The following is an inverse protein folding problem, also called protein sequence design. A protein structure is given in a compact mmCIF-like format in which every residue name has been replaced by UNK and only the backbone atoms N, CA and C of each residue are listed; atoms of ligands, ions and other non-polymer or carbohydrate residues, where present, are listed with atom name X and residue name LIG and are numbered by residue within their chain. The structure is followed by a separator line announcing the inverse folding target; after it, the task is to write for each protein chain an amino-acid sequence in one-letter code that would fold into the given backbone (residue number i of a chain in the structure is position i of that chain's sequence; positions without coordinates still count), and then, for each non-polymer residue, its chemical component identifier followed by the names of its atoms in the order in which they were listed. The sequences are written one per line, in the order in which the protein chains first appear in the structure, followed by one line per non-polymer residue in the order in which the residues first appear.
data_IF_758152201616
#
_entry.id   IF_758152201616
#
_cell.length_a   1.000
_cell.length_b   1.000
_cell.length_c   1.000
_cell.angle_alpha   90.00
_cell.angle_beta   90.00
_cell.angle_gamma   90.00
#
_symmetry.space_group_name_H-M   'P 1'
#
loop_
_entity.id
_entity.type
_entity.pdbx_description
1 polymer ?
#
# COMPACT_ATOMS: atom_id res chain seq x y z
N UNK A 1 40.54 7.41 -33.29
CA UNK A 1 40.22 6.78 -31.49
C UNK A 1 39.04 7.22 -31.20
N UNK A 2 38.43 5.62 -30.99
CA UNK A 2 36.44 5.66 -31.04
C UNK A 2 36.98 5.86 -29.20
N UNK A 3 36.44 6.62 -28.72
CA UNK A 3 35.93 6.95 -27.48
C UNK A 3 34.73 5.53 -27.15
N UNK A 4 35.19 4.29 -26.91
CA UNK A 4 34.28 4.10 -25.81
C UNK A 4 34.40 4.34 -24.53
N UNK A 5 33.07 4.15 -23.83
CA UNK A 5 31.94 3.41 -23.30
C UNK A 5 30.56 4.42 -23.34
N UNK A 6 29.59 4.32 -24.56
CA UNK A 6 28.24 4.68 -24.61
C UNK A 6 27.44 3.21 -25.36
N UNK A 7 26.77 2.55 -24.62
CA UNK A 7 26.17 1.28 -25.11
C UNK A 7 25.89 0.33 -24.34
N UNK A 8 24.76 0.51 -23.51
CA UNK A 8 24.15 -0.62 -23.25
C UNK A 8 24.38 -1.33 -21.68
N UNK A 9 23.70 -1.75 -20.87
CA UNK A 9 22.74 -1.96 -20.63
C UNK A 9 21.66 -1.88 -19.79
N UNK A 10 20.10 -1.91 -20.45
CA UNK A 10 18.81 -2.59 -19.83
C UNK A 10 18.60 -1.74 -18.46
N UNK A 11 17.48 -0.82 -19.21
CA UNK A 11 16.31 -0.53 -18.23
C UNK A 11 15.56 -1.40 -18.06
N UNK A 12 15.88 -2.44 -16.66
CA UNK A 12 15.33 -3.44 -16.43
C UNK A 12 14.33 -3.34 -15.74
N UNK A 13 12.87 -3.44 -16.66
CA UNK A 13 12.00 -3.11 -15.61
C UNK A 13 11.49 -4.58 -15.01
N UNK A 14 11.86 -4.35 -13.44
CA UNK A 14 11.87 -5.56 -12.53
C UNK A 14 10.51 -5.79 -12.88
N UNK A 15 10.35 -7.27 -13.78
CA UNK A 15 8.71 -7.95 -13.33
C UNK A 15 8.45 -8.47 -12.32
N UNK A 16 7.54 -7.57 -11.58
CA UNK A 16 7.09 -8.69 -10.34
C UNK A 16 5.94 -9.35 -10.65
N UNK A 17 5.92 -10.74 -10.21
CA UNK A 17 4.65 -11.52 -10.04
C UNK A 17 3.49 -11.43 -8.83
N UNK A 18 2.46 -11.74 -8.96
CA UNK A 18 1.71 -11.46 -8.10
C UNK A 18 1.98 -12.53 -6.62
N UNK A 19 2.67 -13.47 -6.77
CA UNK A 19 3.28 -14.09 -5.33
C UNK A 19 4.54 -13.84 -5.05
N UNK A 20 5.36 -12.91 -5.66
CA UNK A 20 6.18 -12.20 -4.87
C UNK A 20 5.86 -10.96 -4.46
N UNK A 21 4.94 -10.06 -4.83
CA UNK A 21 4.42 -9.23 -4.36
C UNK A 21 3.36 -9.81 -3.29
N UNK A 22 2.84 -10.66 -3.24
CA UNK A 22 2.15 -10.73 -1.79
C UNK A 22 3.11 -11.44 -0.11
N UNK A 23 3.92 -12.06 -0.68
CA UNK A 23 5.65 -12.46 -0.11
C UNK A 23 6.02 -11.02 0.02
N UNK A 24 6.36 -10.13 -0.45
CA UNK A 24 7.11 -8.64 -0.11
C UNK A 24 6.33 -8.03 0.42
N UNK A 25 5.01 -7.81 0.62
CA UNK A 25 3.93 -7.39 1.30
C UNK A 25 3.90 -7.70 2.52
N UNK A 26 3.95 -9.27 2.86
CA UNK A 26 4.19 -9.77 3.73
C UNK A 26 5.09 -9.52 4.85
N UNK A 27 6.29 -8.98 4.33
CA UNK A 27 7.10 -8.60 5.18
C UNK A 27 7.42 -7.16 5.11
N UNK A 28 6.78 -5.90 4.27
CA UNK A 28 7.51 -4.91 4.05
C UNK A 28 6.52 -4.09 3.94
N UNK A 29 4.74 -4.25 3.55
CA UNK A 29 3.92 -3.69 3.56
C UNK A 29 3.16 -3.11 4.66
N UNK A 30 2.51 -1.82 4.98
CA UNK A 30 1.82 -1.46 5.89
C UNK A 30 0.18 -1.13 5.04
N UNK A 31 -0.92 -1.69 6.11
CA UNK A 31 -2.34 -1.14 5.85
C UNK A 31 -2.94 -0.80 7.49
N UNK A 32 -3.05 0.72 6.80
CA UNK A 32 -3.16 1.40 7.67
C UNK A 32 -4.20 2.69 7.84
N UNK A 33 -5.08 2.95 8.70
CA UNK A 33 -6.11 3.16 8.49
C UNK A 33 -5.63 5.07 10.03
N UNK A 34 -5.86 5.75 8.90
CA UNK A 34 -5.81 7.07 9.90
C UNK A 34 -6.61 7.78 10.59
N UNK A 35 -6.74 8.30 11.92
CA UNK A 35 -8.14 9.19 11.68
C UNK A 35 -7.65 10.60 12.43
N UNK A 36 -7.98 11.39 11.81
CA UNK A 36 -7.38 13.30 12.08
C UNK A 36 -8.35 13.50 13.00
N UNK A 37 -7.52 14.99 13.30
CA UNK A 37 -8.83 15.68 14.40
C UNK A 37 -10.01 16.15 13.58
N UNK A 38 -9.61 16.24 12.69
CA UNK A 38 -10.88 16.73 11.66
C UNK A 38 -12.19 15.63 11.44
N UNK A 39 -12.09 14.90 12.07
CA UNK A 39 -12.98 13.36 11.99
C UNK A 39 -12.70 12.67 10.71
N UNK A 40 -11.81 12.93 10.24
CA UNK A 40 -11.15 11.94 8.48
C UNK A 40 -10.90 10.88 9.03
N UNK A 41 -11.47 9.85 8.50
CA UNK A 41 -11.09 8.47 8.48
C UNK A 41 -9.85 8.26 7.23
N UNK A 42 -8.84 8.30 6.70
CA UNK A 42 -8.04 7.61 5.63
C UNK A 42 -7.30 6.03 6.05
N UNK A 43 -7.87 5.38 5.33
CA UNK A 43 -7.00 4.04 4.51
C UNK A 43 -6.19 4.60 3.51
N UNK A 44 -5.03 3.62 4.10
CA UNK A 44 -3.81 3.79 3.38
C UNK A 44 -3.24 2.50 2.99
N UNK A 45 -2.53 2.24 1.82
CA UNK A 45 -1.42 1.01 2.00
C UNK A 45 0.29 1.97 1.45
N UNK A 46 0.80 1.29 2.12
CA UNK A 46 2.44 1.64 1.84
C UNK A 46 3.15 0.46 2.18
N UNK A 47 4.09 0.78 1.48
CA UNK A 47 5.66 -0.08 1.83
C UNK A 47 6.34 0.62 1.16
N UNK A 48 7.63 1.02 2.55
CA UNK A 48 8.54 2.01 3.08
C UNK A 48 9.99 1.25 2.59
N UNK A 49 10.98 1.53 1.58
CA UNK A 49 12.25 1.09 1.45
C UNK A 49 12.81 2.22 1.50
N UNK A 50 14.93 1.70 2.03
CA UNK A 50 15.59 3.08 1.69
C UNK A 50 15.73 3.21 0.08
N UNK A 51 16.63 3.95 0.15
CA UNK A 51 16.96 4.88 -1.46
C UNK A 51 17.45 3.69 -2.50
N UNK A 52 18.24 2.82 -2.08
CA UNK A 52 19.21 1.97 -2.37
C UNK A 52 17.96 0.97 -3.33
N UNK A 53 17.51 0.65 -2.86
CA UNK A 53 16.30 -0.59 -3.05
C UNK A 53 14.86 0.46 -3.58
N UNK A 54 14.79 1.84 -4.16
CA UNK A 54 13.65 2.16 -4.33
C UNK A 54 13.05 2.07 -6.20
N UNK A 55 14.06 1.41 -6.66
CA UNK A 55 13.42 0.46 -7.76
C UNK A 55 12.05 -0.49 -7.04
N UNK A 56 11.99 -1.03 -6.60
CA UNK A 56 11.01 -1.97 -6.18
C UNK A 56 9.79 -0.99 -5.99
N UNK A 57 9.84 0.19 -5.43
CA UNK A 57 8.73 0.99 -5.25
C UNK A 57 8.17 1.60 -6.75
N UNK A 58 9.39 2.00 -7.57
CA UNK A 58 8.38 2.44 -8.88
C UNK A 58 7.98 0.99 -9.34
N UNK A 59 8.53 -0.20 -9.36
CA UNK A 59 7.97 -1.60 -9.81
C UNK A 59 6.58 -1.85 -9.07
N UNK A 60 6.21 -1.47 -7.88
CA UNK A 60 5.15 -1.61 -7.60
C UNK A 60 3.62 -0.76 -7.67
N UNK A 61 4.25 0.66 -8.32
CA UNK A 61 3.78 1.34 -8.90
C UNK A 61 3.13 1.00 -10.11
N UNK A 62 4.20 0.64 -10.91
CA UNK A 62 3.80 0.19 -12.61
C UNK A 62 3.07 -0.74 -12.74
N UNK A 63 3.21 -2.13 -11.69
CA UNK A 63 2.36 -3.15 -11.66
C UNK A 63 1.24 -3.19 -10.83
N UNK A 64 0.75 -1.94 -10.42
CA UNK A 64 -0.53 -1.77 -9.64
C UNK A 64 -1.41 -0.66 -10.57
N UNK A 65 -0.84 0.18 -11.09
CA UNK A 65 -0.93 1.31 -12.13
C UNK A 65 -1.62 2.48 -11.37
N UNK A 66 -1.15 2.89 -10.17
CA UNK A 66 -1.90 3.19 -9.06
C UNK A 66 -1.16 4.01 -8.04
N UNK A 67 -2.02 4.90 -7.15
CA UNK A 67 -0.79 4.94 -5.96
C UNK A 67 0.73 6.44 -6.60
N UNK A 68 1.55 6.72 -5.66
CA UNK A 68 2.60 7.17 -5.45
C UNK A 68 3.74 6.91 -5.24
N UNK A 69 4.83 7.06 -5.66
CA UNK A 69 6.39 7.10 -4.95
C UNK A 69 6.91 8.00 -4.90
N UNK A 70 7.22 8.36 -3.34
CA UNK A 70 7.71 9.76 -2.61
C UNK A 70 8.37 9.48 -1.72
N UNK A 71 9.72 10.82 -1.58
CA UNK A 71 10.65 10.38 -0.39
C UNK A 71 9.80 10.75 0.84
N UNK A 72 10.21 10.35 2.11
CA UNK A 72 9.51 10.44 3.50
C UNK A 72 10.19 11.78 4.67
N UNK A 73 12.10 10.64 4.14
CA UNK A 73 12.72 11.22 4.83
C UNK A 73 14.81 11.22 3.97
N UNK A 74 15.81 11.44 4.23
CA UNK A 74 16.51 11.07 3.78
C UNK A 74 17.11 9.68 3.77
N UNK A 75 17.32 9.15 2.39
CA UNK A 75 17.58 7.93 1.70
C UNK A 75 15.97 6.63 2.33
N UNK A 76 15.13 7.56 2.92
CA UNK A 76 13.71 6.48 2.94
C UNK A 76 12.49 7.24 2.34
N UNK A 77 12.54 6.45 1.39
CA UNK A 77 11.02 6.33 0.19
C UNK A 77 9.62 5.32 0.34
N UNK A 78 8.52 6.07 0.04
CA UNK A 78 7.38 4.74 0.12
C UNK A 78 7.31 4.98 -1.04
N UNK A 79 6.30 3.46 -1.66
CA UNK A 79 4.68 3.65 -2.52
C UNK A 79 4.04 3.45 -1.53
N UNK A 80 2.87 4.68 -1.88
CA UNK A 80 1.47 4.81 -1.17
C UNK A 80 0.41 4.84 -1.79
N UNK A 81 -1.01 4.10 -1.24
CA UNK A 81 -2.13 4.35 -2.22
C UNK A 81 -3.12 5.31 -1.10
N UNK A 82 -3.59 5.62 -1.33
CA UNK A 82 -4.41 6.68 -0.65
C UNK A 82 -6.05 7.15 -0.98
N UNK A 83 -5.81 6.77 -2.58
CA UNK A 83 -7.27 7.29 -3.33
C UNK A 83 -8.08 6.16 -2.99
N UNK A 84 -9.45 6.72 -2.83
CA UNK A 84 -10.48 5.52 -1.71
C UNK A 84 -10.71 4.40 -3.39
N UNK A 85 -11.03 4.90 -4.60
CA UNK A 85 -11.10 3.58 -5.74
C UNK A 85 -10.17 3.22 -5.95
N UNK A 86 -9.28 3.41 -6.05
CA UNK A 86 -7.64 2.84 -6.12
C UNK A 86 -7.45 0.86 -4.90
N UNK A 87 -8.18 1.93 -3.74
CA UNK A 87 -7.51 0.94 -2.64
C UNK A 87 -8.94 -0.41 -3.17
N UNK A 88 -10.37 0.20 -2.95
CA UNK A 88 -11.28 -0.60 -3.45
C UNK A 88 -11.19 -1.27 -4.63
N UNK A 89 -10.62 -0.93 -6.17
CA UNK A 89 -10.72 -1.48 -7.17
C UNK A 89 -9.92 -1.79 -7.74
N UNK A 90 -8.30 -1.84 -6.97
CA UNK A 90 -6.85 -2.10 -7.01
C UNK A 90 -6.47 -3.06 -6.24
N UNK A 91 -6.40 -2.37 -4.73
CA UNK A 91 -5.57 -3.32 -3.92
C UNK A 91 -5.94 -3.95 -2.76
N UNK A 92 -7.24 -3.96 -2.85
CA UNK A 92 -8.56 -4.98 -1.65
C UNK A 92 -8.61 -6.22 -2.58
N UNK A 93 -9.00 -6.40 -4.02
CA UNK A 93 -9.05 -7.13 -4.90
C UNK A 93 -7.83 -8.14 -5.09
N UNK A 94 -6.33 -7.54 -5.05
CA UNK A 94 -5.10 -8.28 -5.24
C UNK A 94 -4.69 -9.30 -4.17
N UNK A 95 -5.41 -8.29 -2.67
CA UNK A 95 -4.99 -9.25 -1.74
C UNK A 95 -6.02 -10.09 -1.35
N UNK A 96 -7.32 -10.08 -1.78
CA UNK A 96 -8.24 -10.71 -1.52
C UNK A 96 -7.66 -12.38 -2.31
N UNK A 97 -7.46 -12.20 -3.88
CA UNK A 97 -6.85 -13.29 -4.48
C UNK A 97 -5.67 -13.44 -4.29
N UNK A 98 -4.78 -12.77 -4.19
CA UNK A 98 -3.30 -13.45 -3.26
C UNK A 98 -3.02 -12.71 -2.28
N UNK A 99 -3.45 -14.14 -1.41
CA UNK A 99 -3.58 -13.97 0.07
C UNK A 99 -2.21 -14.12 0.84
N UNK A 100 -1.96 -13.21 1.79
CA UNK A 100 -1.08 -12.62 2.83
C UNK A 100 -1.19 -13.94 4.22
N UNK A 101 0.28 -14.44 4.52
CA UNK A 101 0.53 -15.59 5.04
C UNK A 101 0.28 -15.68 6.39
N UNK A 102 1.11 -14.11 6.64
CA UNK A 102 1.44 -13.30 8.31
C UNK A 102 0.38 -13.20 8.95
N UNK A 103 0.83 -12.68 10.09
CA UNK A 103 -0.38 -12.01 10.95
C UNK A 103 -0.76 -10.46 10.46
N UNK A 104 -0.17 -9.92 9.13
CA UNK A 104 -0.81 -8.41 8.20
C UNK A 104 -1.88 -9.49 7.10
N UNK A 105 -2.20 -10.58 7.41
CA UNK A 105 -3.64 -10.94 6.52
C UNK A 105 -4.60 -10.44 7.66
N UNK A 106 -4.31 -10.90 9.10
CA UNK A 106 -5.50 -9.56 10.23
C UNK A 106 -5.50 -8.96 10.02
N UNK A 107 -4.64 -7.55 9.72
CA UNK A 107 -4.50 -6.02 9.48
C UNK A 107 -5.27 -6.01 8.07
N UNK A 108 -4.56 -6.67 6.87
CA UNK A 108 -5.65 -6.22 5.91
C UNK A 108 -7.05 -6.76 5.97
N UNK A 109 -7.57 -7.86 6.63
CA UNK A 109 -9.15 -7.95 6.44
C UNK A 109 -9.31 -6.81 6.96
N UNK A 110 -9.02 -6.53 8.47
CA UNK A 110 -9.65 -5.32 9.00
C UNK A 110 -9.76 -3.88 8.07
N UNK A 111 -8.58 -3.84 7.64
CA UNK A 111 -8.39 -2.44 6.55
C UNK A 111 -9.22 -2.50 5.31
N UNK A 112 -9.64 -3.44 4.60
CA UNK A 112 -10.22 -3.80 3.77
C UNK A 112 -12.12 -3.63 4.54
N UNK A 113 -12.35 -4.40 5.46
CA UNK A 113 -14.05 -4.04 6.40
C UNK A 113 -13.75 -2.52 6.63
N UNK A 114 -13.09 -2.12 7.31
CA UNK A 114 -12.77 -0.75 7.56
C UNK A 114 -13.37 0.19 6.01
N UNK A 115 -12.25 0.55 4.61
CA UNK A 115 -12.32 0.97 3.84
C UNK A 115 -13.95 1.19 2.80
N UNK A 116 -14.33 -0.78 2.99
CA UNK A 116 -15.80 -0.49 2.61
C UNK A 116 -16.53 -0.15 3.70
N UNK A 117 -16.87 0.39 4.93
CA UNK A 117 -17.42 1.00 5.68
C UNK A 117 -17.27 2.64 5.13
N UNK A 118 -16.15 2.74 4.90
CA UNK A 118 -15.92 4.60 5.04
C UNK A 118 -16.54 4.14 3.18
N UNK A 119 -16.55 3.56 2.11
CA UNK A 119 -17.40 3.90 1.05
C UNK A 119 -19.00 3.96 0.93
N UNK A 120 -19.13 3.48 1.97
CA UNK A 120 -20.50 2.91 2.07
C UNK A 120 -21.27 4.11 3.48
N UNK A 121 -20.25 5.21 3.20
CA UNK A 121 -20.71 6.45 4.27
C UNK A 121 -21.05 6.27 5.76
N UNK A 122 -20.56 4.54 6.23
CA UNK A 122 -21.14 4.23 7.49
C UNK A 122 -20.38 4.97 8.82
N UNK A 123 -19.30 5.66 8.35
CA UNK A 123 -18.24 6.57 8.96
C UNK A 123 -18.89 8.27 9.75
N UNK A 124 -19.99 8.52 8.80
CA UNK A 124 -20.55 9.50 9.43
C UNK A 124 -21.51 9.47 9.85
N UNK A 125 -22.06 8.28 10.63
CA UNK A 125 -23.04 7.92 11.81
C UNK A 125 -21.87 7.55 13.14
N UNK A 126 -21.98 8.13 14.50
CA UNK A 126 -21.82 7.57 15.58
C UNK A 126 -21.32 6.29 15.86
N UNK A 127 -22.02 5.29 15.78
CA UNK A 127 -22.20 3.76 15.95
C UNK A 127 -21.34 3.37 15.06
N UNK A 128 -21.35 3.43 13.67
CA UNK A 128 -20.45 3.24 13.12
C UNK A 128 -19.15 3.87 12.85
N UNK A 129 -18.85 4.97 13.31
CA UNK A 129 -17.85 5.61 13.79
C UNK A 129 -16.97 4.62 14.70
N UNK A 130 -17.66 4.47 16.16
CA UNK A 130 -17.46 4.13 17.23
C UNK A 130 -17.00 2.37 16.41
N UNK A 131 -17.24 1.58 15.94
CA UNK A 131 -17.35 0.55 15.40
C UNK A 131 -16.35 0.44 14.23
N UNK A 132 -15.87 1.22 13.79
CA UNK A 132 -14.58 1.36 12.22
C UNK A 132 -13.45 1.82 13.84
N UNK A 133 -13.18 2.62 14.52
CA UNK A 133 -12.14 3.28 15.38
C UNK A 133 -12.17 2.05 16.32
N UNK A 134 -12.80 1.16 17.00
CA UNK A 134 -12.58 -0.25 17.59
C UNK A 134 -11.97 -0.87 17.11
N UNK A 135 -12.10 -1.20 15.41
CA UNK A 135 -11.40 -2.31 14.80
C UNK A 135 -10.55 -1.52 14.91
N UNK A 136 -9.93 -0.16 14.03
CA UNK A 136 -9.14 0.35 13.93
C UNK A 136 -7.82 0.09 15.00
N UNK A 137 -8.50 0.16 15.83
CA UNK A 137 -7.11 0.12 17.61
C UNK A 137 -6.88 -1.37 17.86
N UNK A 138 -7.52 -2.12 16.99
CA UNK A 138 -6.48 -3.80 17.07
C UNK A 138 -5.66 -3.56 15.75
N UNK A 139 -6.05 -3.32 14.74
CA UNK A 139 -4.85 -3.04 13.89
C UNK A 139 -3.23 -2.83 14.30
N UNK A 140 -2.39 -3.48 13.55
CA UNK A 140 -0.45 -2.99 14.30
C UNK A 140 -0.55 -2.01 13.29
N UNK A 141 0.10 -0.94 14.52
CA UNK A 141 0.70 -0.30 13.73
C UNK A 141 2.17 -0.20 13.19
#
# INVERSE_FOLDING_TARGET
MGSSETKRSDNYIMKLTSQWIAGFVDGEGCFHVGYYKSGQIQPEFTVVQHTRSIKVLYALKSFFGCGSVRQQKPNLWYYRVRRRSDLLDTIIPFFEKNQLKTRKKVDFIRFRWITIQCSRNNHLNDDGLKWILRIRNLMHK
#
